data_IF_292755854688
#
_entry.id   IF_292755854688
#
_cell.length_a   1.000
_cell.length_b   1.000
_cell.length_c   1.000
_cell.angle_alpha   90.00
_cell.angle_beta   90.00
_cell.angle_gamma   90.00
#
_symmetry.space_group_name_H-M   'P 1'
#
loop_
_entity.id
_entity.type
_entity.pdbx_description
1 polymer ?
#
# COMPACT_ATOMS: atom_id res chain seq x y z
N UNK A 1 -2.44 23.62 -2.29
CA UNK A 1 -1.13 22.65 -2.88
C UNK A 1 -1.52 21.49 -2.86
N UNK A 2 -0.96 20.76 -4.26
CA UNK A 2 -0.93 19.35 -4.52
C UNK A 2 -0.23 18.53 -3.85
N UNK A 3 0.00 17.25 -3.32
CA UNK A 3 0.71 16.41 -2.62
C UNK A 3 2.42 16.78 -3.08
N UNK A 4 2.72 16.64 -4.49
CA UNK A 4 3.92 16.98 -5.05
C UNK A 4 4.39 18.34 -4.34
N UNK A 5 3.91 19.51 -4.61
CA UNK A 5 4.13 20.48 -4.09
C UNK A 5 4.62 20.81 -2.81
N UNK A 6 3.83 19.76 -1.87
CA UNK A 6 4.25 19.90 -0.57
C UNK A 6 5.14 18.83 -0.25
N UNK A 7 5.81 17.93 -0.76
CA UNK A 7 6.94 17.21 -1.08
C UNK A 7 8.24 17.83 -1.05
N UNK A 8 7.86 18.44 -2.79
CA UNK A 8 9.25 18.98 -3.09
C UNK A 8 9.68 20.21 -2.03
N UNK A 9 8.79 21.01 -1.63
CA UNK A 9 8.67 21.93 -0.82
C UNK A 9 9.53 21.64 0.80
N UNK A 10 9.25 20.42 1.23
CA UNK A 10 9.26 20.20 2.72
C UNK A 10 10.89 19.58 1.86
N UNK A 11 11.33 19.06 1.30
CA UNK A 11 12.36 18.27 0.86
C UNK A 11 13.25 19.22 0.70
N UNK A 12 13.11 20.43 -0.21
CA UNK A 12 13.77 21.85 -0.61
C UNK A 12 14.39 22.59 0.84
N UNK A 13 13.17 22.72 1.47
CA UNK A 13 13.51 23.34 3.00
C UNK A 13 14.48 22.38 3.65
N UNK A 14 14.10 21.40 4.06
CA UNK A 14 14.98 20.68 5.09
C UNK A 14 16.40 20.73 4.41
N UNK A 15 16.66 20.67 3.02
CA UNK A 15 17.81 20.30 2.70
C UNK A 15 18.45 21.85 2.55
N UNK A 16 17.66 23.20 2.34
CA UNK A 16 18.66 24.15 2.27
C UNK A 16 19.16 24.75 4.16
N UNK A 17 17.71 24.38 4.88
CA UNK A 17 18.52 24.79 5.79
C UNK A 17 19.96 23.73 6.37
N UNK A 18 19.93 22.59 6.48
CA UNK A 18 21.37 21.74 6.17
C UNK A 18 22.54 21.69 5.96
N UNK A 19 21.99 22.14 4.55
CA UNK A 19 23.38 23.11 3.63
C UNK A 19 23.50 24.03 3.98
N UNK A 20 22.70 24.94 4.56
CA UNK A 20 23.04 26.44 4.74
C UNK A 20 24.10 26.48 5.97
N UNK A 21 23.44 25.68 6.63
CA UNK A 21 24.17 25.31 8.38
C UNK A 21 25.76 24.72 8.04
N UNK A 22 25.64 23.58 7.59
CA UNK A 22 27.07 23.15 7.12
C UNK A 22 27.82 24.31 6.02
N UNK A 23 27.68 24.93 4.98
CA UNK A 23 28.64 26.10 4.53
C UNK A 23 28.49 27.38 5.48
N UNK A 24 27.67 27.65 6.34
CA UNK A 24 28.25 28.56 6.96
C UNK A 24 29.07 28.13 8.38
N UNK A 25 28.77 26.55 8.79
CA UNK A 25 30.01 26.26 9.80
C UNK A 25 31.19 26.48 9.19
N UNK A 26 31.64 25.68 8.29
CA UNK A 26 32.80 25.22 7.17
C UNK A 26 33.58 26.98 7.40
N UNK A 27 32.64 27.67 6.42
CA UNK A 27 33.08 28.96 6.40
C UNK A 27 33.80 29.31 7.64
N UNK A 28 33.31 29.83 8.44
CA UNK A 28 33.64 30.18 9.79
C UNK A 28 34.96 29.33 10.57
N UNK A 29 34.96 27.95 10.25
CA UNK A 29 35.98 27.20 10.46
C UNK A 29 37.33 28.01 10.04
N UNK A 30 37.05 27.66 9.03
CA UNK A 30 38.43 28.37 7.81
C UNK A 30 38.85 29.41 8.13
N UNK A 31 38.26 30.65 8.25
CA UNK A 31 38.05 31.70 8.19
C UNK A 31 39.48 32.15 9.73
N UNK A 32 38.74 31.46 11.00
CA UNK A 32 38.73 31.13 11.94
C UNK A 32 40.52 30.15 12.28
N UNK A 33 40.52 29.47 11.54
CA UNK A 33 41.68 28.71 11.33
C UNK A 33 43.07 29.81 11.50
N UNK A 34 42.63 30.45 9.53
CA UNK A 34 43.81 31.34 9.11
C UNK A 34 44.12 32.86 9.99
N UNK A 35 42.92 32.89 10.69
CA UNK A 35 42.89 34.23 11.77
C UNK A 35 44.35 33.55 13.15
N UNK A 36 44.22 32.19 12.99
CA UNK A 36 44.86 31.82 14.32
C UNK A 36 46.26 31.44 13.70
N UNK A 37 46.33 31.28 12.45
CA UNK A 37 47.97 30.98 11.84
C UNK A 37 48.69 32.41 12.01
N UNK A 38 47.79 33.30 11.49
CA UNK A 38 48.16 35.11 10.90
C UNK A 38 48.58 35.08 12.77
N UNK A 39 47.80 35.04 14.13
CA UNK A 39 47.77 35.45 15.04
C UNK A 39 49.64 34.87 15.71
N UNK A 40 49.69 33.82 15.59
CA UNK A 40 50.89 32.62 15.64
C UNK A 40 51.98 32.88 15.28
N UNK A 41 52.10 33.35 13.99
CA UNK A 41 53.18 33.95 13.06
C UNK A 41 53.26 35.37 14.02
N UNK A 42 52.31 36.26 13.75
CA UNK A 42 52.52 37.57 14.66
C UNK A 42 53.32 37.48 16.02
N UNK A 43 52.71 36.94 16.54
CA UNK A 43 53.45 36.81 17.94
C UNK A 43 54.83 36.01 18.11
N UNK A 44 55.31 35.18 16.98
CA UNK A 44 56.76 35.12 16.88
C UNK A 44 57.66 36.28 16.62
N UNK A 45 57.33 36.55 15.08
CA UNK A 45 57.89 37.44 14.41
C UNK A 45 57.93 38.99 15.32
N UNK A 46 57.18 39.36 15.93
CA UNK A 46 56.82 40.22 17.15
C UNK A 46 57.78 40.75 18.11
N UNK A 47 57.77 39.33 18.37
CA UNK A 47 59.26 38.93 19.65
C UNK A 47 60.43 39.10 19.39
N UNK A 48 60.96 38.79 17.78
CA UNK A 48 62.02 38.43 17.08
C UNK A 48 62.72 40.07 17.09
N UNK A 49 61.50 40.68 15.99
CA UNK A 49 61.59 42.03 15.85
C UNK A 49 61.85 43.27 17.22
N UNK A 50 61.66 42.78 18.00
CA UNK A 50 61.27 43.66 19.49
C UNK A 50 63.05 42.92 20.26
N UNK A 51 63.24 41.82 19.65
CA UNK A 51 64.61 41.52 20.47
C UNK A 51 65.95 42.08 19.74
N UNK A 52 65.81 42.26 18.19
CA UNK A 52 66.66 42.90 17.56
C UNK A 52 66.97 44.69 17.27
N UNK A 53 65.68 44.90 18.05
CA UNK A 53 65.46 46.49 18.39
C UNK A 53 66.41 46.61 19.35
N UNK A 54 66.16 45.91 20.59
CA UNK A 54 66.82 45.62 21.75
C UNK A 54 68.47 45.55 21.75
N UNK A 55 68.63 44.52 20.86
CA UNK A 55 70.32 44.30 20.88
C UNK A 55 70.80 45.52 19.97
N UNK A 56 70.29 46.21 18.75
CA UNK A 56 70.99 47.55 18.47
C UNK A 56 70.87 48.86 19.18
N UNK A 57 71.73 48.94 20.09
CA UNK A 57 71.80 50.33 20.76
C UNK A 57 72.10 51.31 20.39
N UNK A 58 72.09 51.60 19.22
CA UNK A 58 72.44 52.91 18.88
C UNK A 58 71.03 53.29 17.04
N UNK A 59 70.85 52.42 16.74
CA UNK A 59 70.11 52.59 15.54
C UNK A 59 68.43 52.53 15.97
N UNK A 60 67.92 53.53 15.56
CA UNK A 60 66.34 53.67 15.52
C UNK A 60 65.52 53.80 14.03
N UNK A 61 66.33 52.53 13.49
CA UNK A 61 65.76 52.47 12.39
C UNK A 61 64.86 50.89 12.85
N UNK A 62 63.88 50.99 11.80
CA UNK A 62 63.33 49.71 11.78
C UNK A 62 63.84 48.98 10.75
N UNK A 63 63.69 48.01 10.72
CA UNK A 63 64.09 46.91 9.31
C UNK A 63 63.34 46.99 8.51
N UNK A 64 64.03 47.24 6.99
CA UNK A 64 62.99 47.49 6.21
C UNK A 64 62.77 46.64 5.17
N UNK A 65 62.82 45.55 5.68
CA UNK A 65 62.22 44.17 4.97
C UNK A 65 60.80 44.14 5.01
N UNK A 66 60.10 44.21 3.88
CA UNK A 66 58.39 44.72 4.06
C UNK A 66 58.04 43.52 3.74
N UNK A 67 58.16 42.34 3.86
CA UNK A 67 57.51 41.13 3.68
C UNK A 67 57.67 39.65 4.87
N UNK A 68 56.66 39.59 5.46
CA UNK A 68 57.20 38.30 6.13
C UNK A 68 56.57 37.22 5.47
N UNK A 69 57.36 36.14 5.40
CA UNK A 69 57.61 34.93 4.74
C UNK A 69 56.27 33.94 5.60
N UNK A 70 55.35 34.35 5.36
CA UNK A 70 54.32 33.00 6.04
C UNK A 70 54.00 31.73 5.08
N UNK A 71 54.31 31.11 5.97
CA UNK A 71 54.35 29.60 4.88
C UNK A 71 53.09 29.20 4.35
N UNK A 72 51.96 29.92 4.67
CA UNK A 72 50.89 28.90 4.02
C UNK A 72 50.09 30.35 3.13
N UNK A 73 49.87 31.38 4.08
CA UNK A 73 49.41 32.25 3.45
C UNK A 73 49.50 33.36 2.70
N UNK A 74 50.95 33.24 2.17
CA UNK A 74 51.66 34.13 1.06
C UNK A 74 52.43 35.60 2.08
N UNK A 75 52.79 36.10 1.00
CA UNK A 75 54.14 37.11 1.93
C UNK A 75 53.02 38.26 2.50
N UNK A 76 53.19 38.72 3.83
CA UNK A 76 52.65 39.94 4.64
C UNK A 76 53.11 40.51 4.50
N UNK A 77 52.83 42.32 4.24
CA UNK A 77 53.30 43.16 4.70
C UNK A 77 53.28 43.62 5.71
N UNK A 78 54.62 43.90 6.70
CA UNK A 78 54.96 44.35 8.02
C UNK A 78 54.97 45.92 8.09
N UNK A 79 54.08 45.90 9.39
CA UNK A 79 53.65 47.42 9.75
C UNK A 79 53.91 47.27 10.99
N UNK A 80 55.39 48.27 11.27
CA UNK A 80 56.11 48.49 12.07
C UNK A 80 56.64 50.08 12.74
N UNK A 81 56.07 50.25 14.37
CA UNK A 81 55.89 51.79 15.10
C UNK A 81 56.54 51.52 16.26
N UNK A 82 57.55 51.99 16.47
CA UNK A 82 58.66 52.30 18.07
C UNK A 82 57.55 53.74 18.32
N UNK A 83 57.58 53.52 19.52
CA UNK A 83 57.04 54.33 20.34
C UNK A 83 57.38 54.36 21.76
N UNK A 84 57.83 55.66 22.10
CA UNK A 84 58.63 56.27 23.51
C UNK A 84 57.52 56.14 24.93
N UNK A 85 57.94 56.33 25.94
CA UNK A 85 57.06 56.20 27.33
C UNK A 85 56.15 57.49 26.99
N UNK A 86 56.03 58.47 26.14
CA UNK A 86 55.02 59.27 26.15
C UNK A 86 53.95 58.98 25.21
N UNK A 87 54.28 58.45 24.66
CA UNK A 87 53.45 57.75 23.21
C UNK A 87 53.76 58.50 22.08
N UNK A 88 55.12 58.77 21.94
CA UNK A 88 55.71 59.59 20.55
C UNK A 88 56.44 58.59 19.82
N UNK A 89 55.91 58.58 18.64
CA UNK A 89 56.38 57.81 17.44
C UNK A 89 57.92 58.03 17.59
N UNK A 90 58.79 57.39 17.61
CA UNK A 90 60.45 57.19 17.34
C UNK A 90 60.69 56.69 16.22
N UNK A 91 60.53 55.63 15.76
CA UNK A 91 60.68 55.14 14.20
C UNK A 91 59.40 54.34 13.70
N UNK A 92 59.60 54.42 12.74
CA UNK A 92 58.15 53.92 11.80
C UNK A 92 58.62 52.88 10.67
N UNK A 93 58.03 51.77 10.02
CA UNK A 93 58.56 51.19 8.63
C UNK A 93 57.80 52.05 7.39
N UNK A 94 58.37 51.93 6.48
CA UNK A 94 58.37 52.58 4.90
C UNK A 94 56.71 52.40 5.17
N UNK A 95 55.98 51.62 5.34
CA UNK A 95 54.44 51.07 4.80
C UNK A 95 53.50 51.93 5.91
N UNK A 96 54.52 52.47 6.75
CA UNK A 96 53.38 53.04 7.86
C UNK A 96 53.10 54.48 7.41
N UNK A 97 54.30 55.15 6.85
CA UNK A 97 54.00 56.62 6.34
C UNK A 97 54.03 57.77 7.41
N UNK A 98 52.99 58.56 6.94
CA UNK A 98 53.09 59.27 7.79
C UNK A 98 51.29 59.24 8.87
N UNK A 99 50.88 57.86 9.26
CA UNK A 99 49.86 57.65 9.55
C UNK A 99 49.73 56.66 10.59
N UNK A 100 50.88 56.78 11.13
CA UNK A 100 51.22 55.70 12.72
C UNK A 100 50.20 56.28 13.27
N UNK A 101 48.82 55.38 14.52
CA UNK A 101 48.40 55.81 15.19
C UNK A 101 48.92 56.06 16.42
N UNK A 102 48.24 56.66 16.90
CA UNK A 102 48.40 57.75 18.41
C UNK A 102 48.31 56.61 19.37
N UNK A 103 49.80 55.96 20.14
CA UNK A 103 49.35 54.98 21.16
C UNK A 103 48.32 55.15 22.14
N UNK A 104 48.04 56.21 22.55
CA UNK A 104 47.12 56.64 23.50
C UNK A 104 45.42 55.93 22.85
N UNK A 105 45.36 55.93 21.58
CA UNK A 105 43.86 55.46 21.06
C UNK A 105 44.08 53.80 21.38
N UNK A 106 45.10 53.14 21.65
CA UNK A 106 45.40 52.04 21.58
C UNK A 106 45.60 51.48 23.12
N UNK A 107 44.76 49.75 23.44
CA UNK A 107 44.63 49.41 24.51
C UNK A 107 46.08 48.83 25.39
N UNK A 108 46.49 49.87 25.67
CA UNK A 108 48.00 49.06 26.22
C UNK A 108 48.07 47.95 27.45
N UNK A 109 46.76 47.21 27.37
CA UNK A 109 47.51 45.85 28.42
C UNK A 109 46.93 44.76 27.42
N UNK A 110 47.17 44.54 26.01
CA UNK A 110 47.02 43.34 25.57
C UNK A 110 47.89 43.00 24.87
N UNK A 111 48.80 41.88 25.07
CA UNK A 111 49.74 41.05 24.81
C UNK A 111 48.76 40.03 23.73
N UNK A 112 47.56 40.71 23.52
CA UNK A 112 46.77 39.59 22.33
C UNK A 112 46.88 40.83 21.28
N UNK A 113 46.67 39.75 20.12
CA UNK A 113 46.32 40.54 18.73
C UNK A 113 45.46 40.78 18.56
N UNK A 114 45.40 42.22 17.98
CA UNK A 114 44.00 43.18 17.45
C UNK A 114 43.65 43.47 16.28
N UNK A 115 42.96 44.40 15.67
CA UNK A 115 42.69 44.43 14.29
C UNK A 115 42.56 46.56 14.51
N UNK A 116 43.44 46.46 13.41
CA UNK A 116 43.54 48.03 13.44
C UNK A 116 43.49 48.93 12.19
N UNK A 117 43.07 49.82 11.55
CA UNK A 117 43.02 50.15 10.60
C UNK A 117 44.52 51.55 10.53
N UNK A 118 45.66 50.92 9.63
CA UNK A 118 46.13 52.24 9.35
C UNK A 118 46.30 52.68 7.61
N UNK A 119 46.03 53.96 7.78
CA UNK A 119 45.30 54.42 6.60
C UNK A 119 43.60 53.73 6.42
N UNK A 120 43.99 52.98 4.73
CA UNK A 120 43.36 52.29 4.25
C UNK A 120 43.62 50.67 4.36
N UNK A 121 44.62 50.18 5.09
CA UNK A 121 44.75 49.00 5.19
C UNK A 121 44.69 48.10 6.26
N UNK A 122 43.51 47.52 6.83
CA UNK A 122 43.16 46.77 7.60
C UNK A 122 44.51 45.83 8.55
N UNK A 123 45.04 45.94 9.64
CA UNK A 123 46.26 45.87 9.78
C UNK A 123 45.51 44.46 11.59
N UNK A 124 46.42 43.26 11.57
CA UNK A 124 46.21 42.65 12.64
C UNK A 124 47.84 42.88 13.23
N UNK A 125 47.93 43.43 14.46
CA UNK A 125 48.62 44.25 15.05
C UNK A 125 48.38 43.42 16.66
N UNK A 126 49.80 43.70 16.88
CA UNK A 126 50.02 43.87 19.10
C UNK A 126 50.86 44.55 19.11
N UNK A 127 50.89 44.73 20.24
CA UNK A 127 51.62 45.72 21.57
C UNK A 127 52.77 44.90 22.46
N UNK A 128 54.12 45.45 21.96
CA UNK A 128 55.18 44.64 23.08
C UNK A 128 56.11 45.75 23.44
N UNK A 129 56.23 45.49 24.59
CA UNK A 129 57.33 46.45 25.17
C UNK A 129 58.91 46.03 24.40
N UNK A 130 59.79 46.83 24.65
CA UNK A 130 61.27 46.63 23.70
C UNK A 130 61.81 45.86 25.13
N UNK A 131 62.56 44.70 25.36
CA UNK A 131 63.10 43.96 25.95
C UNK A 131 64.45 45.13 26.32
N UNK A 132 65.01 45.28 27.29
CA UNK A 132 65.90 46.42 27.96
C UNK A 132 65.65 47.93 28.09
N UNK A 133 64.73 47.78 27.27
CA UNK A 133 64.13 49.79 27.08
C UNK A 133 63.52 50.09 27.80
N UNK A 134 63.46 50.11 29.03
CA UNK A 134 62.24 50.61 29.39
C UNK A 134 61.52 51.61 29.32
N UNK A 135 59.92 51.50 28.77
CA UNK A 135 59.13 52.93 28.30
C UNK A 135 58.70 52.48 26.59
N UNK A 136 59.92 51.95 26.04
CA UNK A 136 59.48 52.18 24.56
C UNK A 136 58.39 50.73 24.01
N UNK A 137 57.82 51.19 23.33
CA UNK A 137 56.79 50.53 23.13
C UNK A 137 56.61 50.36 21.55
N UNK A 138 56.52 48.34 20.93
CA UNK A 138 56.43 48.38 19.49
C UNK A 138 55.13 47.86 19.36
N UNK A 139 54.79 48.81 18.06
CA UNK A 139 53.30 48.11 17.50
C UNK A 139 54.07 47.07 16.81
N UNK A 140 53.90 46.18 16.05
CA UNK A 140 53.94 45.21 15.32
C UNK A 140 52.68 44.90 14.86
N UNK A 141 52.61 44.45 13.40
CA UNK A 141 51.28 44.26 12.74
C UNK A 141 51.59 43.61 11.42
N UNK A 142 50.87 42.99 10.65
CA UNK A 142 50.57 42.63 9.33
C UNK A 142 49.34 43.27 8.96
N UNK A 143 49.29 42.89 7.14
CA UNK A 143 48.02 43.52 6.15
C UNK A 143 46.99 41.83 6.15
N UNK A 144 45.99 42.35 6.55
CA UNK A 144 44.44 41.20 6.62
C UNK A 144 44.24 41.26 4.89
N UNK A 145 44.68 42.12 4.08
CA UNK A 145 43.93 42.55 2.90
C UNK A 145 44.53 41.22 2.41
N UNK A 146 45.12 40.26 2.16
CA UNK A 146 45.07 39.04 1.91
C UNK A 146 44.46 37.66 2.27
N UNK A 147 44.40 37.95 3.46
CA UNK A 147 43.31 37.06 4.01
C UNK A 147 41.74 37.61 3.70
N UNK A 148 41.64 38.97 3.74
CA UNK A 148 39.99 39.08 3.56
C UNK A 148 40.02 39.04 1.69
N UNK A 149 40.94 38.78 1.13
CA UNK A 149 40.46 38.61 -0.25
C UNK A 149 40.24 37.45 -0.42
N UNK A 150 40.99 36.37 -0.03
CA UNK A 150 41.02 34.63 0.59
C UNK A 150 39.35 34.75 0.99
N UNK A 151 39.16 35.55 1.99
CA UNK A 151 37.74 34.71 2.80
C UNK A 151 36.38 35.28 1.43
N UNK A 152 37.02 36.59 0.99
CA UNK A 152 35.73 36.66 -0.05
C UNK A 152 35.97 35.60 -1.56
N UNK A 153 37.07 35.26 -1.75
CA UNK A 153 37.37 34.80 -2.50
C UNK A 153 36.25 33.07 -2.35
N UNK A 154 36.61 32.80 -1.31
CA UNK A 154 36.25 31.53 -0.22
C UNK A 154 34.33 31.47 -0.54
N UNK A 155 34.30 33.17 0.19
CA UNK A 155 32.86 33.15 0.36
C UNK A 155 31.79 33.00 -0.80
N UNK A 156 32.55 33.58 -1.95
CA UNK A 156 32.24 33.46 -3.89
C UNK A 156 32.14 32.13 -3.92
N UNK A 157 32.95 31.45 -4.19
CA UNK A 157 32.86 30.15 -4.62
C UNK A 157 32.03 29.36 -3.21
N UNK A 158 32.01 29.35 -2.39
CA UNK A 158 30.94 28.53 -1.78
C UNK A 158 29.46 29.05 -1.60
N UNK A 159 29.33 30.24 -2.15
CA UNK A 159 28.15 30.38 -2.33
C UNK A 159 27.38 30.40 -3.52
N UNK A 160 28.42 30.24 -4.80
CA UNK A 160 28.08 29.70 -6.19
C UNK A 160 27.96 28.08 -6.19
N UNK A 161 28.35 27.73 -5.17
CA UNK A 161 28.44 25.81 -5.52
C UNK A 161 27.55 25.57 -4.21
N UNK A 162 26.88 26.37 -3.40
CA UNK A 162 25.77 26.42 -2.66
C UNK A 162 24.69 26.66 -3.70
N UNK A 163 24.21 27.40 -4.25
CA UNK A 163 23.75 27.87 -5.22
C UNK A 163 23.11 26.61 -6.12
N UNK A 164 24.08 26.51 -6.45
CA UNK A 164 24.29 24.96 -7.52
C UNK A 164 23.79 23.96 -7.55
N UNK A 165 23.78 23.42 -6.00
CA UNK A 165 23.62 22.44 -5.28
C UNK A 165 21.89 22.31 -4.95
N UNK A 166 21.75 23.90 -4.63
CA UNK A 166 20.18 23.94 -4.35
C UNK A 166 19.34 23.62 -5.56
N UNK A 167 19.55 24.23 -6.56
CA UNK A 167 18.89 24.26 -8.05
C UNK A 167 18.68 22.65 -8.41
N UNK A 168 20.13 21.63 -7.86
CA UNK A 168 20.01 20.72 -8.35
C UNK A 168 18.96 19.74 -7.54
N UNK A 169 19.45 19.81 -6.24
CA UNK A 169 18.14 19.51 -5.20
C UNK A 169 16.69 19.77 -5.78
N UNK A 170 16.63 20.44 -5.90
CA UNK A 170 14.91 21.21 -6.53
C UNK A 170 14.45 20.61 -7.97
N UNK A 171 15.64 20.49 -8.45
CA UNK A 171 14.95 19.54 -10.02
C UNK A 171 15.19 18.32 -9.43
N UNK A 172 16.27 18.03 -8.88
CA UNK A 172 15.89 15.98 -8.36
C UNK A 172 14.85 15.83 -8.00
N UNK A 173 13.94 16.56 -7.03
CA UNK A 173 12.67 16.40 -6.38
C UNK A 173 11.98 17.05 -7.05
N UNK A 174 12.02 17.57 -7.89
CA UNK A 174 10.62 17.72 -8.74
C UNK A 174 10.70 16.58 -9.80
N UNK A 175 11.63 16.38 -10.65
CA UNK A 175 12.08 15.17 -11.25
C UNK A 175 11.23 13.82 -10.77
N UNK A 176 11.72 13.65 -9.38
CA UNK A 176 11.30 12.22 -9.02
C UNK A 176 9.67 12.24 -8.63
N UNK A 177 9.18 13.39 -8.26
CA UNK A 177 8.05 13.88 -7.31
C UNK A 177 6.79 13.69 -8.85
N UNK A 178 7.38 14.34 -10.15
CA UNK A 178 6.22 14.18 -11.36
C UNK A 178 6.36 12.61 -11.97
N UNK A 179 7.69 12.07 -12.19
CA UNK A 179 7.77 10.61 -12.02
C UNK A 179 6.36 9.75 -11.62
N UNK A 180 6.89 9.33 -10.14
CA UNK A 180 5.89 8.85 -9.20
C UNK A 180 4.53 9.68 -9.26
N UNK A 181 4.21 10.84 -9.00
CA UNK A 181 2.66 11.31 -9.77
C UNK A 181 2.01 10.34 -11.02
N UNK A 182 2.50 10.41 -12.06
CA UNK A 182 2.18 10.11 -13.20
C UNK A 182 1.31 8.67 -13.01
N UNK A 183 2.59 7.33 -12.48
CA UNK A 183 2.42 6.33 -12.47
C UNK A 183 0.95 5.99 -11.01
N UNK A 184 0.87 6.73 -10.25
CA UNK A 184 -0.10 6.53 -9.29
C UNK A 184 -1.40 7.12 -9.88
N UNK A 185 -1.46 7.84 -10.84
CA UNK A 185 -2.36 8.60 -11.86
C UNK A 185 -2.90 7.86 -13.00
N UNK A 186 -2.08 6.89 -13.28
CA UNK A 186 -2.83 5.90 -14.09
C UNK A 186 -3.98 4.86 -13.52
N UNK A 187 -3.28 4.43 -12.71
CA UNK A 187 -4.08 3.65 -11.94
C UNK A 187 -5.60 4.24 -11.00
N UNK A 188 -4.80 5.25 -10.71
CA UNK A 188 -6.53 5.94 -9.93
C UNK A 188 -7.25 6.55 -11.60
N UNK A 189 -6.48 6.59 -12.74
CA UNK A 189 -7.68 6.77 -13.71
C UNK A 189 -8.71 5.52 -14.28
N UNK A 190 -7.41 4.40 -13.78
CA UNK A 190 -8.47 2.62 -13.76
C UNK A 190 -9.33 2.92 -13.08
N UNK A 191 -9.19 3.07 -12.13
CA UNK A 191 -10.05 2.75 -10.61
C UNK A 191 -11.24 3.80 -10.97
N UNK A 192 -11.19 4.93 -11.49
CA UNK A 192 -12.38 5.55 -11.63
C UNK A 192 -13.25 5.22 -12.93
N UNK A 193 -12.26 4.62 -14.47
CA UNK A 193 -13.03 4.13 -15.25
C UNK A 193 -13.86 2.73 -14.88
N UNK A 194 -13.77 1.80 -13.63
CA UNK A 194 -14.22 0.84 -13.24
C UNK A 194 -15.32 1.07 -12.72
N UNK A 195 -14.97 2.63 -11.50
CA UNK A 195 -16.15 2.61 -10.94
C UNK A 195 -17.53 3.59 -11.14
N UNK A 196 -17.34 3.88 -12.43
CA UNK A 196 -18.12 4.17 -13.84
C UNK A 196 -18.14 2.64 -14.58
N UNK A 197 -18.28 2.28 -13.97
CA UNK A 197 -18.90 0.51 -14.89
C UNK A 197 -17.68 -0.05 -16.00
N UNK A 198 -16.96 0.65 -16.27
CA UNK A 198 -15.71 0.08 -17.23
C UNK A 198 -15.28 -1.17 -16.46
N UNK A 199 -15.57 -2.13 -16.68
CA UNK A 199 -14.66 -3.37 -16.43
C UNK A 199 -14.01 -4.16 -17.05
N UNK A 200 -13.74 -3.72 -18.14
CA UNK A 200 -12.93 -3.60 -18.67
C UNK A 200 -11.57 -3.59 -19.04
N UNK A 201 -11.54 -1.90 -18.45
CA UNK A 201 -10.05 -1.21 -17.99
C UNK A 201 -9.19 -2.06 -17.26
N UNK A 202 -7.42 -1.92 -17.45
CA UNK A 202 -6.44 -2.59 -17.01
C UNK A 202 -5.61 -1.25 -16.94
N UNK A 203 -4.71 -1.96 -16.08
CA UNK A 203 -3.88 -0.87 -15.35
C UNK A 203 -2.51 -1.31 -16.63
N UNK A 204 -2.37 -2.65 -16.82
CA UNK A 204 -1.21 -3.51 -17.68
C UNK A 204 -0.13 -3.46 -17.39
N UNK A 205 0.68 -3.85 -17.56
CA UNK A 205 2.54 -4.54 -17.48
C UNK A 205 3.24 -3.37 -17.88
N UNK A 206 2.82 -1.94 -18.04
CA UNK A 206 4.19 -1.01 -19.14
C UNK A 206 4.53 -0.21 -17.50
N UNK A 207 4.35 -0.27 -16.45
CA UNK A 207 4.76 0.10 -15.33
C UNK A 207 6.23 0.35 -15.00
N UNK A 208 7.23 1.40 -15.03
CA UNK A 208 8.89 0.74 -14.89
C UNK A 208 9.45 0.55 -13.39
N UNK A 209 8.44 0.87 -12.87
CA UNK A 209 8.87 0.61 -11.23
C UNK A 209 7.83 -1.10 -10.98
N UNK A 210 8.63 -1.99 -10.44
CA UNK A 210 8.37 -3.10 -10.02
C UNK A 210 7.55 -3.23 -8.98
N UNK A 211 7.42 -2.16 -7.70
CA UNK A 211 6.49 -2.37 -6.78
C UNK A 211 5.37 -1.91 -7.18
N UNK A 212 5.15 -0.36 -8.00
CA UNK A 212 4.13 0.03 -8.86
C UNK A 212 3.52 -1.13 -9.61
N UNK A 213 4.12 -1.67 -10.52
CA UNK A 213 3.36 -3.16 -11.17
C UNK A 213 3.20 -4.02 -10.59
N UNK A 214 3.66 -4.36 -9.58
CA UNK A 214 2.64 -5.57 -8.33
C UNK A 214 1.67 -4.58 -8.43
N UNK A 215 1.32 -3.38 -7.73
CA UNK A 215 0.37 -2.88 -7.17
C UNK A 215 -0.49 -2.90 -8.58
N UNK A 216 -0.27 -2.11 -9.73
CA UNK A 216 -1.21 -2.75 -11.04
C UNK A 216 -2.10 -3.96 -11.28
N UNK A 217 -0.92 -5.02 -11.27
CA UNK A 217 -1.25 -6.69 -11.26
C UNK A 217 -1.86 -6.64 -10.29
N UNK A 218 -2.32 -6.40 -8.81
CA UNK A 218 -3.16 -6.50 -7.88
C UNK A 218 -4.90 -5.85 -7.94
N UNK A 219 -4.66 -4.60 -8.59
CA UNK A 219 -5.67 -3.81 -8.79
C UNK A 219 -6.36 -4.62 -10.14
N UNK A 220 -5.69 -5.27 -11.23
CA UNK A 220 -5.88 -5.98 -12.56
C UNK A 220 -6.95 -7.12 -11.92
N UNK A 221 -6.33 -7.60 -10.89
CA UNK A 221 -6.92 -9.16 -10.42
C UNK A 221 -7.72 -8.87 -9.78
N UNK A 222 -8.03 -7.76 -9.05
CA UNK A 222 -8.90 -7.64 -8.40
C UNK A 222 -10.43 -6.84 -9.25
N UNK A 223 -9.99 -6.50 -10.30
CA UNK A 223 -10.92 -6.25 -11.45
C UNK A 223 -11.83 -7.15 -12.29
N UNK A 224 -11.05 -8.30 -12.31
CA UNK A 224 -10.93 -9.65 -12.95
C UNK A 224 -11.87 -10.32 -11.75
N UNK A 225 -12.01 -10.41 -10.68
CA UNK A 225 -12.46 -10.82 -10.02
C UNK A 225 -14.26 -10.57 -9.89
N UNK A 226 -13.78 -8.74 -9.87
CA UNK A 226 -15.03 -8.26 -9.91
C UNK A 226 -16.12 -8.39 -11.17
N UNK A 227 -15.58 -8.42 -12.35
CA UNK A 227 -15.81 -8.79 -13.59
C UNK A 227 -16.63 -9.86 -13.78
N UNK A 228 -15.86 -10.88 -13.09
CA UNK A 228 -16.77 -12.22 -13.04
C UNK A 228 -17.73 -12.80 -12.15
N UNK A 229 -17.90 -11.92 -10.92
CA UNK A 229 -19.17 -11.81 -10.21
C UNK A 229 -20.52 -10.66 -10.90
N UNK A 230 -20.14 -9.67 -11.47
CA UNK A 230 -20.98 -9.02 -11.94
C UNK A 230 -21.41 -9.90 -13.15
N UNK A 231 -20.72 -10.88 -13.95
CA UNK A 231 -20.68 -11.33 -14.64
C UNK A 231 -21.87 -12.53 -14.71
N UNK A 232 -21.68 -13.69 -13.39
CA UNK A 232 -21.84 -14.46 -12.91
C UNK A 232 -23.63 -13.53 -12.33
N UNK A 233 -23.99 -13.09 -11.69
CA UNK A 233 -25.14 -12.39 -11.51
C UNK A 233 -25.67 -11.73 -12.39
N UNK A 234 -25.53 -11.23 -13.45
CA UNK A 234 -26.32 -10.58 -15.10
C UNK A 234 -26.80 -12.33 -15.43
N UNK A 235 -25.97 -13.30 -15.63
CA UNK A 235 -26.25 -14.79 -15.97
C UNK A 235 -27.54 -15.05 -14.95
N UNK A 236 -27.29 -15.01 -13.54
CA UNK A 236 -28.25 -15.18 -13.12
C UNK A 236 -29.41 -14.68 -12.75
N UNK A 237 -29.81 -13.63 -13.08
CA UNK A 237 -30.71 -12.46 -13.03
C UNK A 237 -31.15 -12.88 -14.30
N UNK A 238 -30.74 -12.86 -15.63
CA UNK A 238 -31.46 -13.69 -16.98
C UNK A 238 -31.91 -14.52 -16.70
N UNK A 239 -31.47 -16.00 -16.03
CA UNK A 239 -31.80 -17.33 -15.69
C UNK A 239 -33.22 -17.43 -14.91
N UNK A 240 -33.14 -16.62 -13.99
CA UNK A 240 -34.12 -16.46 -13.09
C UNK A 240 -35.69 -16.24 -13.93
N UNK A 241 -35.26 -14.73 -14.22
CA UNK A 241 -36.41 -14.25 -15.54
C UNK A 241 -36.95 -15.29 -16.63
N UNK A 242 -36.09 -15.68 -16.82
CA UNK A 242 -36.49 -17.09 -17.89
C UNK A 242 -37.20 -18.20 -17.68
N UNK A 243 -36.74 -19.09 -16.54
CA UNK A 243 -37.62 -19.96 -15.57
C UNK A 243 -38.78 -19.49 -14.88
N UNK A 244 -39.20 -18.11 -14.43
CA UNK A 244 -40.47 -17.57 -13.82
C UNK A 244 -40.94 -17.41 -14.66
N UNK A 245 -40.61 -16.91 -16.01
CA UNK A 245 -41.96 -16.37 -17.16
C UNK A 245 -42.37 -17.69 -17.57
N UNK A 246 -41.82 -18.82 -18.20
CA UNK A 246 -42.09 -20.13 -18.36
C UNK A 246 -43.55 -20.81 -17.96
N UNK A 247 -43.48 -21.22 -16.68
CA UNK A 247 -44.88 -21.61 -16.02
C UNK A 247 -45.45 -20.31 -15.39
N UNK A 248 -45.47 -18.95 -15.38
CA UNK A 248 -46.23 -17.74 -15.47
C UNK A 248 -46.78 -17.74 -17.09
N UNK A 249 -46.26 -17.64 -18.12
CA UNK A 249 -46.86 -17.91 -19.27
C UNK A 249 -47.77 -19.15 -19.59
N UNK A 250 -47.77 -20.48 -18.86
CA UNK A 250 -48.27 -21.30 -18.85
C UNK A 250 -49.60 -21.07 -18.09
N UNK A 251 -49.27 -20.12 -16.70
CA UNK A 251 -50.59 -20.62 -16.06
C UNK A 251 -51.66 -19.47 -16.55
N UNK A 252 -51.06 -17.92 -17.33
CA UNK A 252 -51.70 -17.29 -17.81
C UNK A 252 -52.84 -17.84 -19.06
N UNK A 253 -51.84 -18.42 -19.87
CA UNK A 253 -52.17 -19.23 -21.57
C UNK A 253 -53.70 -20.11 -20.85
N UNK A 254 -53.49 -21.15 -19.68
CA UNK A 254 -54.50 -22.07 -19.67
C UNK A 254 -55.61 -21.42 -18.71
N UNK A 255 -55.55 -20.14 -18.06
CA UNK A 255 -56.70 -19.18 -17.49
C UNK A 255 -57.18 -18.68 -18.47
N UNK A 256 -56.60 -17.84 -19.34
CA UNK A 256 -57.00 -17.03 -20.43
C UNK A 256 -57.69 -17.62 -21.51
N UNK A 257 -57.47 -19.34 -21.86
CA UNK A 257 -57.78 -20.19 -22.55
C UNK A 257 -59.12 -20.55 -22.19
N UNK A 258 -59.53 -21.19 -20.64
CA UNK A 258 -60.91 -21.27 -20.08
C UNK A 258 -61.82 -20.10 -20.35
N UNK A 259 -61.18 -19.01 -19.90
CA UNK A 259 -62.43 -17.88 -19.99
C UNK A 259 -62.56 -17.30 -21.66
N UNK A 260 -62.31 -18.04 -22.49
CA UNK A 260 -62.66 -17.50 -23.62
C UNK A 260 -64.18 -17.75 -24.09
N UNK A 261 -64.62 -19.38 -24.09
CA UNK A 261 -65.59 -20.13 -24.35
C UNK A 261 -66.10 -20.92 -23.23
N UNK A 262 -67.49 -21.30 -23.07
CA UNK A 262 -67.77 -21.64 -21.93
C UNK A 262 -67.57 -23.17 -22.71
N UNK A 263 -67.15 -24.01 -21.41
CA UNK A 263 -66.17 -25.07 -21.05
C UNK A 263 -67.13 -25.80 -20.11
N UNK A 264 -66.92 -27.63 -20.14
CA UNK A 264 -67.28 -28.13 -19.05
C UNK A 264 -66.88 -27.93 -18.04
N UNK A 265 -67.87 -28.06 -17.04
CA UNK A 265 -66.95 -28.08 -15.45
C UNK A 265 -65.90 -29.04 -15.32
N UNK A 266 -65.16 -30.05 -15.97
CA UNK A 266 -64.49 -30.94 -16.23
C UNK A 266 -63.06 -30.46 -16.40
N UNK A 267 -63.03 -29.68 -17.54
CA UNK A 267 -62.09 -28.43 -18.19
C UNK A 267 -61.78 -26.88 -17.31
N UNK A 268 -63.02 -26.74 -16.69
CA UNK A 268 -62.78 -25.66 -16.09
C UNK A 268 -61.49 -26.35 -14.73
N UNK A 269 -61.85 -27.30 -14.08
CA UNK A 269 -61.03 -27.88 -13.22
C UNK A 269 -59.67 -28.21 -13.89
N UNK A 270 -59.75 -28.74 -14.56
CA UNK A 270 -58.13 -29.02 -15.32
C UNK A 270 -57.32 -27.86 -15.70
N UNK A 271 -57.97 -27.11 -16.33
CA UNK A 271 -57.54 -25.72 -16.12
C UNK A 271 -57.14 -24.98 -15.06
N UNK A 272 -57.83 -25.03 -14.01
CA UNK A 272 -57.26 -24.73 -12.74
C UNK A 272 -55.97 -25.55 -11.96
N UNK A 273 -56.45 -26.77 -12.28
CA UNK A 273 -55.06 -27.82 -11.64
C UNK A 273 -53.97 -27.35 -12.22
N UNK A 274 -53.95 -27.56 -13.49
CA UNK A 274 -52.91 -26.92 -14.63
C UNK A 274 -52.09 -25.74 -14.28
N UNK A 275 -53.03 -24.88 -13.69
CA UNK A 275 -52.39 -23.31 -13.38
C UNK A 275 -51.82 -23.23 -11.79
N UNK A 276 -52.55 -24.14 -11.28
CA UNK A 276 -52.19 -24.49 -9.28
C UNK A 276 -50.75 -24.76 -9.53
N UNK A 277 -50.71 -26.00 -10.44
CA UNK A 277 -49.19 -26.76 -10.74
C UNK A 277 -48.43 -25.70 -10.97
N UNK A 278 -48.68 -25.11 -11.87
CA UNK A 278 -47.63 -23.68 -12.88
C UNK A 278 -46.88 -22.66 -11.39
N UNK A 279 -48.22 -22.48 -10.75
CA UNK A 279 -47.84 -21.46 -9.18
C UNK A 279 -47.08 -22.00 -8.18
N UNK A 280 -47.65 -23.07 -8.34
CA UNK A 280 -46.89 -24.04 -7.02
C UNK A 280 -45.22 -23.97 -7.96
N UNK A 281 -45.07 -24.11 -8.81
CA UNK A 281 -43.63 -24.61 -9.33
C UNK A 281 -43.08 -23.28 -9.31
N UNK A 282 -43.42 -22.06 -9.63
CA UNK A 282 -43.17 -20.58 -9.22
C UNK A 282 -42.83 -20.11 -8.23
N UNK A 283 -43.40 -20.78 -7.37
CA UNK A 283 -43.33 -20.67 -5.56
C UNK A 283 -41.82 -21.30 -5.12
N UNK A 284 -41.35 -22.66 -5.63
CA UNK A 284 -40.76 -23.35 -5.47
C UNK A 284 -38.96 -23.14 -5.67
N UNK A 285 -39.67 -22.31 -7.30
CA UNK A 285 -38.22 -21.75 -8.08
C UNK A 285 -38.05 -20.25 -7.06
N UNK A 286 -39.06 -19.34 -7.01
CA UNK A 286 -38.70 -18.15 -5.65
C UNK A 286 -38.29 -19.03 -4.70
N UNK A 287 -38.46 -19.25 -3.73
CA UNK A 287 -37.70 -20.01 -2.44
C UNK A 287 -36.79 -20.42 -2.65
N UNK A 288 -36.12 -20.86 -3.60
CA UNK A 288 -34.90 -21.99 -4.01
C UNK A 288 -33.81 -20.09 -4.60
N UNK A 289 -34.47 -19.17 -4.97
CA UNK A 289 -33.42 -18.02 -5.77
C UNK A 289 -33.28 -16.97 -4.26
N UNK A 290 -34.27 -17.44 -3.38
CA UNK A 290 -34.15 -16.59 -2.32
C UNK A 290 -32.90 -16.98 -1.46
N UNK A 291 -32.87 -18.43 -1.03
CA UNK A 291 -31.93 -19.34 -0.49
C UNK A 291 -30.04 -18.63 -1.17
N UNK A 292 -30.42 -19.06 -2.62
CA UNK A 292 -28.89 -18.72 -3.48
C UNK A 292 -29.14 -16.85 -3.24
N UNK A 293 -29.94 -16.13 -3.13
CA UNK A 293 -29.41 -15.04 -2.61
C UNK A 293 -28.68 -14.66 -1.14
N UNK A 294 -28.95 -15.48 -0.28
CA UNK A 294 -28.98 -15.50 0.96
C UNK A 294 -27.61 -16.29 1.28
N UNK A 295 -27.27 -16.51 0.27
CA UNK A 295 -25.73 -17.63 0.51
C UNK A 295 -24.36 -16.63 0.37
N UNK A 296 -24.25 -15.78 1.27
CA UNK A 296 -22.95 -14.79 1.12
C UNK A 296 -23.22 -13.80 2.76
N UNK A 297 -24.78 -13.99 3.40
CA UNK A 297 -24.93 -13.43 4.22
C UNK A 297 -24.60 -14.12 5.87
N UNK A 298 -24.12 -13.33 6.55
CA UNK A 298 -23.98 -14.52 8.01
C UNK A 298 -25.35 -14.63 8.38
N UNK A 299 -25.15 -16.00 8.97
CA UNK A 299 -27.11 -16.24 9.03
C UNK A 299 -27.57 -15.69 10.49
N UNK A 300 -28.86 -14.74 10.38
CA UNK A 300 -29.13 -14.61 11.52
C UNK A 300 -28.87 -14.99 12.70
N UNK A 301 -28.23 -13.79 13.89
CA UNK A 301 -28.18 -14.56 14.89
C UNK A 301 -29.45 -14.79 15.61
N UNK A 302 -29.56 -16.21 16.04
CA UNK A 302 -30.65 -17.07 16.43
C UNK A 302 -30.01 -17.98 17.28
N UNK A 303 -30.90 -18.94 18.09
CA UNK A 303 -30.50 -20.10 18.79
C UNK A 303 -30.05 -21.43 18.05
N UNK A 304 -28.94 -21.71 18.12
CA UNK A 304 -28.70 -22.94 17.64
C UNK A 304 -29.11 -24.02 18.44
N UNK A 305 -29.71 -24.71 17.63
CA UNK A 305 -30.43 -26.09 17.79
C UNK A 305 -29.76 -27.37 17.53
N UNK A 306 -29.06 -28.60 18.34
CA UNK A 306 -28.98 -29.45 17.86
C UNK A 306 -29.53 -30.17 16.94
N UNK A 307 -29.33 -30.85 15.55
CA UNK A 307 -30.27 -31.53 14.44
C UNK A 307 -29.51 -33.54 14.35
N UNK A 308 -30.44 -34.04 14.14
CA UNK A 308 -30.10 -35.19 13.58
C UNK A 308 -30.01 -35.22 12.15
N UNK A 309 -29.12 -35.75 11.82
CA UNK A 309 -29.17 -35.74 9.83
C UNK A 309 -29.90 -37.41 9.67
N UNK A 310 -29.90 -38.05 10.79
CA UNK A 310 -30.60 -38.97 10.28
C UNK A 310 -32.48 -38.90 10.16
N UNK A 311 -32.88 -38.28 11.04
CA UNK A 311 -34.17 -37.35 11.26
C UNK A 311 -34.48 -36.64 9.99
N UNK A 312 -33.52 -35.46 9.68
CA UNK A 312 -33.62 -34.93 8.51
C UNK A 312 -33.33 -36.05 7.17
N UNK A 313 -32.91 -36.30 6.75
CA UNK A 313 -32.94 -37.58 5.48
C UNK A 313 -34.42 -38.61 6.32
N UNK A 314 -35.33 -39.20 6.88
CA UNK A 314 -36.18 -39.85 6.78
C UNK A 314 -37.48 -39.08 6.59
N UNK A 315 -37.18 -37.50 7.31
CA UNK A 315 -38.45 -36.65 7.28
C UNK A 315 -38.14 -36.11 5.34
N UNK A 316 -37.19 -36.03 4.58
CA UNK A 316 -36.77 -35.86 3.52
C UNK A 316 -37.48 -37.25 2.52
N UNK A 317 -37.07 -38.35 2.98
CA UNK A 317 -37.68 -40.13 2.56
C UNK A 317 -38.95 -40.02 2.52
N UNK A 318 -39.45 -39.29 3.11
CA UNK A 318 -40.86 -39.43 3.47
C UNK A 318 -41.67 -38.35 2.47
N UNK A 319 -41.15 -37.36 2.29
CA UNK A 319 -41.45 -36.21 1.37
C UNK A 319 -41.55 -37.18 -0.04
N UNK A 320 -40.26 -37.44 -0.31
CA UNK A 320 -40.42 -38.12 -1.93
C UNK A 320 -41.03 -39.31 -1.45
N UNK A 321 -41.58 -39.85 -1.06
CA UNK A 321 -41.86 -41.79 -0.98
C UNK A 321 -42.85 -41.93 -2.25
N UNK A 322 -43.53 -40.95 -3.06
CA UNK A 322 -44.56 -41.23 -4.05
C UNK A 322 -43.20 -40.89 -5.42
N UNK A 323 -42.40 -40.37 -5.38
CA UNK A 323 -41.31 -40.23 -6.21
C UNK A 323 -40.25 -41.44 -6.54
N UNK A 324 -40.08 -42.15 -5.21
CA UNK A 324 -38.88 -43.37 -5.42
C UNK A 324 -40.18 -44.31 -5.67
N UNK A 325 -41.57 -44.49 -5.31
CA UNK A 325 -42.32 -45.55 -5.95
C UNK A 325 -42.56 -45.80 -7.31
N UNK A 326 -43.16 -44.55 -7.94
CA UNK A 326 -43.45 -44.00 -8.81
C UNK A 326 -41.71 -44.21 -10.04
N UNK A 327 -41.08 -43.93 -9.53
CA UNK A 327 -39.45 -44.63 -10.16
C UNK A 327 -39.36 -45.82 -10.13
N UNK A 328 -39.71 -46.78 -9.30
CA UNK A 328 -39.42 -48.02 -8.58
C UNK A 328 -37.80 -47.91 -7.73
N UNK A 329 -37.92 -46.87 -7.28
CA UNK A 329 -35.66 -46.61 -6.62
C UNK A 329 -36.02 -46.90 -5.58
N UNK A 330 -35.33 -47.59 -4.45
CA UNK A 330 -35.08 -48.14 -3.14
C UNK A 330 -34.19 -46.87 -2.30
N UNK A 331 -34.30 -46.32 -1.35
CA UNK A 331 -33.31 -45.37 -0.10
C UNK A 331 -33.43 -46.49 0.96
N UNK A 332 -31.73 -46.52 0.85
CA UNK A 332 -31.37 -47.19 2.27
C UNK A 332 -30.73 -45.69 3.11
N UNK A 333 -31.39 -45.74 4.27
CA UNK A 333 -30.44 -45.16 5.36
C UNK A 333 -29.98 -45.45 6.74
N UNK A 334 -28.78 -45.41 6.15
CA UNK A 334 -27.79 -45.58 7.94
C UNK A 334 -27.01 -44.61 8.56
N UNK A 335 -26.30 -45.27 9.58
CA UNK A 335 -25.97 -44.13 10.56
C UNK A 335 -26.78 -43.02 10.94
N UNK A 336 -26.07 -42.54 11.94
CA UNK A 336 -26.79 -40.96 12.67
C UNK A 336 -24.95 -39.77 12.86
N UNK A 337 -25.82 -38.85 12.36
CA UNK A 337 -24.69 -37.64 13.25
C UNK A 337 -25.69 -36.76 13.48
N UNK A 338 -24.60 -35.82 14.15
CA UNK A 338 -25.11 -34.77 14.56
C UNK A 338 -25.16 -33.09 14.39
N UNK A 339 -25.74 -32.33 14.16
CA UNK A 339 -24.95 -31.14 13.49
C UNK A 339 -25.81 -29.65 14.55
N UNK A 340 -24.86 -29.05 15.00
CA UNK A 340 -25.65 -27.38 14.98
C UNK A 340 -25.67 -27.04 14.23
N UNK A 341 -27.03 -26.34 14.26
CA UNK A 341 -27.96 -25.68 13.33
C UNK A 341 -28.74 -24.34 13.29
N UNK A 342 -28.82 -23.33 12.58
CA UNK A 342 -29.45 -22.42 12.85
C UNK A 342 -31.00 -22.35 12.29
N UNK A 343 -30.89 -23.08 11.57
CA UNK A 343 -31.70 -23.91 10.57
C UNK A 343 -32.32 -25.17 10.28
N UNK A 344 -32.90 -25.90 10.78
CA UNK A 344 -33.57 -27.33 10.36
C UNK A 344 -34.21 -27.46 8.73
N UNK A 345 -34.52 -26.69 8.40
CA UNK A 345 -35.50 -26.50 7.82
C UNK A 345 -34.49 -26.63 5.75
N UNK A 346 -33.12 -25.45 6.09
CA UNK A 346 -32.26 -25.76 5.29
C UNK A 346 -31.48 -27.10 5.67
N UNK A 347 -31.47 -27.65 6.68
CA UNK A 347 -30.99 -28.89 5.98
C UNK A 347 -31.66 -29.89 5.20
N UNK A 348 -33.00 -29.95 5.76
CA UNK A 348 -34.05 -30.97 4.79
C UNK A 348 -34.30 -30.53 3.43
N UNK A 349 -34.18 -29.19 3.20
CA UNK A 349 -34.02 -28.78 2.02
C UNK A 349 -32.70 -29.15 0.94
N UNK A 350 -31.48 -29.26 1.45
CA UNK A 350 -30.61 -30.01 0.95
C UNK A 350 -30.24 -31.31 0.77
N UNK A 351 -30.81 -31.75 1.53
CA UNK A 351 -31.09 -33.70 1.74
C UNK A 351 -32.42 -33.93 0.82
N UNK A 352 -33.56 -33.20 0.30
CA UNK A 352 -34.32 -33.04 -0.43
C UNK A 352 -33.72 -33.43 -2.09
N UNK A 353 -33.00 -31.89 -2.23
CA UNK A 353 -32.25 -31.81 -3.46
C UNK A 353 -30.87 -33.12 -3.41
N UNK A 354 -30.57 -33.37 -3.00
CA UNK A 354 -29.74 -34.57 -3.08
C UNK A 354 -30.61 -35.96 -3.79
N UNK A 355 -31.62 -36.13 -2.37
CA UNK A 355 -32.30 -37.22 -3.20
C UNK A 355 -33.21 -37.03 -4.33
N UNK A 356 -33.88 -36.15 -4.62
CA UNK A 356 -34.47 -35.73 -5.96
C UNK A 356 -33.13 -35.81 -7.14
N UNK A 357 -32.22 -35.22 -7.12
CA UNK A 357 -31.12 -35.59 -8.20
C UNK A 357 -30.77 -37.18 -8.12
N UNK A 358 -30.54 -37.90 -7.30
CA UNK A 358 -30.28 -38.95 -7.27
C UNK A 358 -31.40 -40.09 -8.01
N UNK A 359 -32.19 -39.96 -7.71
CA UNK A 359 -33.49 -40.49 -7.74
C UNK A 359 -33.77 -40.29 -9.45
N UNK A 360 -33.31 -39.33 -10.18
CA UNK A 360 -33.81 -38.70 -11.47
C UNK A 360 -32.75 -39.35 -12.20
N UNK A 361 -31.64 -39.64 -11.71
CA UNK A 361 -30.76 -39.97 -12.63
C UNK A 361 -30.01 -41.54 -12.26
N UNK A 362 -31.04 -42.31 -10.73
CA UNK A 362 -31.05 -43.97 -10.68
C UNK A 362 -31.70 -44.52 -11.68
N UNK A 363 -31.34 -45.65 -12.41
CA UNK A 363 -32.18 -46.77 -13.35
C UNK A 363 -33.55 -46.89 -12.71
N UNK A 364 -34.27 -47.95 -13.09
CA UNK A 364 -35.42 -48.56 -12.38
C UNK A 364 -35.20 -49.45 -11.61
N UNK A 365 -36.04 -49.62 -10.40
CA UNK A 365 -35.37 -50.62 -9.60
C UNK A 365 -33.69 -50.86 -9.10
N UNK A 366 -33.13 -49.56 -9.30
CA UNK A 366 -31.68 -49.24 -8.71
C UNK A 366 -32.33 -49.02 -6.70
N UNK A 367 -31.10 -48.40 -6.32
CA UNK A 367 -31.06 -48.47 -5.05
C UNK A 367 -30.04 -46.80 -4.85
N UNK A 368 -30.33 -46.20 -3.92
CA UNK A 368 -30.13 -44.68 -3.62
C UNK A 368 -29.56 -45.23 -1.70
N UNK A 369 -28.40 -44.74 -1.82
CA UNK A 369 -27.89 -45.00 -0.26
C UNK A 369 -27.59 -44.07 0.55
N UNK A 370 -28.51 -43.39 1.55
CA UNK A 370 -28.14 -42.02 2.50
C UNK A 370 -27.20 -42.51 3.66
N UNK A 371 -26.17 -42.16 3.76
CA UNK A 371 -25.33 -42.32 5.02
C UNK A 371 -25.11 -40.81 5.97
N UNK A 372 -25.43 -40.72 7.56
CA UNK A 372 -24.40 -40.12 8.16
C UNK A 372 -23.89 -40.74 9.11
N UNK A 373 -22.80 -39.80 8.86
CA UNK A 373 -21.55 -40.49 9.78
C UNK A 373 -20.82 -39.18 10.35
N UNK A 374 -19.92 -40.11 11.88
CA UNK A 374 -19.52 -38.29 12.44
C UNK A 374 -17.92 -38.88 12.54
N UNK A 375 -16.98 -38.58 11.32
CA UNK A 375 -15.17 -38.69 11.46
C UNK A 375 -15.15 -37.35 12.20
N UNK A 376 -14.96 -36.99 13.46
CA UNK A 376 -14.63 -35.46 13.30
C UNK A 376 -15.55 -34.58 13.37
N UNK A 377 -15.97 -34.78 12.27
CA UNK A 377 -17.17 -33.92 11.17
C UNK A 377 -18.44 -34.44 10.88
N UNK A 378 -19.50 -33.99 11.38
CA UNK A 378 -20.77 -34.50 10.83
C UNK A 378 -20.89 -34.62 9.28
N UNK A 379 -20.94 -35.56 8.57
CA UNK A 379 -21.30 -36.06 7.30
C UNK A 379 -21.87 -36.69 6.80
N UNK A 380 -22.85 -35.83 5.72
CA UNK A 380 -24.02 -36.86 5.14
C UNK A 380 -23.37 -36.92 3.65
N UNK A 381 -23.74 -38.44 3.11
CA UNK A 381 -24.01 -38.58 2.24
C UNK A 381 -24.67 -39.22 1.56
N UNK A 382 -24.93 -38.95 -0.17
CA UNK A 382 -26.12 -39.94 -0.89
C UNK A 382 -25.22 -39.87 -2.21
N UNK A 383 -25.61 -41.67 -2.65
CA UNK A 383 -24.87 -41.93 -3.47
C UNK A 383 -26.07 -43.13 -3.97
N UNK A 384 -26.13 -42.34 -5.56
CA UNK A 384 -26.99 -43.03 -6.59
C UNK A 384 -25.93 -44.21 -7.88
N UNK A 385 -26.69 -44.67 -8.70
CA UNK A 385 -26.53 -45.99 -9.43
C UNK A 385 -26.28 -45.44 -10.47
N UNK A 386 -26.79 -44.05 -10.83
CA UNK A 386 -26.72 -43.41 -12.55
C UNK A 386 -25.25 -43.83 -13.01
N UNK A 387 -25.53 -42.88 -14.07
CA UNK A 387 -24.31 -42.64 -15.31
C UNK A 387 -23.44 -41.82 -14.41
N UNK A 388 -23.39 -41.29 -13.18
CA UNK A 388 -21.95 -40.38 -12.57
C UNK A 388 -22.02 -39.52 -13.51
N UNK A 389 -21.08 -38.65 -13.03
CA UNK A 389 -20.62 -36.88 -13.15
C UNK A 389 -19.61 -37.28 -14.03
N UNK A 390 -19.73 -36.48 -15.42
CA UNK A 390 -18.31 -36.53 -16.19
C UNK A 390 -17.48 -35.71 -15.68
N UNK A 391 -16.05 -36.09 -15.37
CA UNK A 391 -15.38 -35.22 -15.54
C UNK A 391 -15.24 -33.89 -15.64
N UNK A 392 -15.21 -33.23 -16.79
CA UNK A 392 -15.28 -31.69 -17.14
C UNK A 392 -16.35 -30.91 -16.79
N UNK A 393 -17.74 -31.35 -16.06
CA UNK A 393 -18.59 -31.08 -15.98
C UNK A 393 -18.64 -31.03 -14.13
N UNK A 394 -17.85 -31.50 -13.53
CA UNK A 394 -17.76 -31.59 -11.77
C UNK A 394 -17.37 -30.38 -11.45
N UNK A 395 -16.37 -29.38 -12.20
CA UNK A 395 -16.31 -28.14 -11.46
C UNK A 395 -17.53 -26.77 -11.73
N UNK A 396 -18.31 -27.36 -12.43
CA UNK A 396 -19.37 -26.90 -12.98
C UNK A 396 -20.92 -27.24 -12.09
N UNK A 397 -21.28 -28.32 -11.60
CA UNK A 397 -22.44 -29.09 -11.73
C UNK A 397 -22.83 -28.31 -10.45
N UNK A 398 -22.30 -27.21 -9.75
CA UNK A 398 -22.76 -26.64 -8.56
C UNK A 398 -23.29 -25.19 -8.70
N UNK A 399 -22.62 -24.63 -10.27
CA UNK A 399 -23.18 -23.77 -10.34
C UNK A 399 -24.09 -23.30 -10.31
N UNK A 400 -25.43 -22.16 -10.83
CA UNK A 400 -26.99 -22.15 -10.35
C UNK A 400 -27.22 -22.55 -11.93
N UNK A 401 -27.86 -22.87 -11.97
CA UNK A 401 -28.80 -23.33 -13.95
C UNK A 401 -27.79 -23.64 -14.65
N UNK A 402 -26.73 -24.85 -14.26
CA UNK A 402 -26.04 -25.58 -14.88
C UNK A 402 -26.41 -26.50 -15.33
N UNK A 403 -26.56 -27.24 -16.08
CA UNK A 403 -27.12 -28.63 -16.64
C UNK A 403 -25.98 -29.35 -17.34
N UNK A 404 -26.24 -30.81 -17.09
CA UNK A 404 -24.70 -31.58 -17.92
C UNK A 404 -25.54 -31.51 -19.20
N UNK A 405 -24.24 -32.04 -19.99
CA UNK A 405 -24.34 -32.16 -21.63
C UNK A 405 -25.32 -33.12 -21.72
N UNK A 406 -25.28 -34.29 -21.03
CA UNK A 406 -26.66 -35.35 -21.29
C UNK A 406 -27.65 -34.95 -20.79
N UNK A 407 -28.24 -34.14 -20.38
CA UNK A 407 -29.03 -33.77 -19.42
C UNK A 407 -30.47 -32.63 -20.41
N UNK A 408 -30.01 -32.19 -21.19
CA UNK A 408 -30.53 -31.69 -22.31
C UNK A 408 -31.95 -31.98 -22.04
N UNK A 409 -32.68 -33.32 -21.92
CA UNK A 409 -34.01 -33.43 -22.45
C UNK A 409 -34.96 -33.49 -21.15
N UNK A 410 -33.83 -33.64 -20.08
CA UNK A 410 -35.01 -34.00 -18.50
C UNK A 410 -35.39 -32.77 -18.09
N UNK A 411 -36.60 -32.80 -16.74
CA UNK A 411 -36.90 -31.39 -16.58
C UNK A 411 -36.21 -31.31 -14.89
N UNK A 412 -35.84 -29.80 -15.66
CA UNK A 412 -35.11 -29.94 -13.69
C UNK A 412 -34.77 -28.13 -14.12
N UNK A 413 -34.85 -26.87 -12.68
CA UNK A 413 -34.47 -26.04 -13.19
C UNK A 413 -32.69 -25.48 -13.24
N UNK A 414 -31.49 -26.63 -13.13
CA UNK A 414 -30.99 -26.56 -12.82
C UNK A 414 -29.73 -25.79 -11.19
N UNK A 415 -31.07 -25.50 -10.15
CA UNK A 415 -30.89 -24.85 -9.13
C UNK A 415 -30.70 -26.03 -7.94
N UNK A 416 -30.79 -27.05 -7.80
CA UNK A 416 -30.87 -28.07 -6.85
C UNK A 416 -29.02 -27.91 -6.16
N UNK A 417 -28.39 -28.30 -7.21
CA UNK A 417 -26.93 -28.57 -5.99
C UNK A 417 -26.19 -27.66 -5.99
N UNK A 418 -26.64 -26.19 -6.61
CA UNK A 418 -26.33 -24.91 -6.08
C UNK A 418 -27.20 -24.36 -4.72
N UNK A 419 -28.18 -24.71 -4.43
CA UNK A 419 -29.05 -24.62 -3.66
C UNK A 419 -27.96 -25.86 -1.91
N UNK A 420 -27.67 -27.20 -2.81
CA UNK A 420 -26.32 -27.79 -1.68
C UNK A 420 -25.78 -26.95 -1.06
N UNK A 421 -25.05 -26.50 -2.17
CA UNK A 421 -23.38 -25.63 -2.25
C UNK A 421 -23.57 -24.51 -0.71
N UNK A 422 -24.71 -23.81 -1.53
CA UNK A 422 -24.95 -22.37 -0.58
C UNK A 422 -25.62 -22.54 0.95
N UNK A 423 -26.21 -23.97 0.81
CA UNK A 423 -26.54 -24.02 2.10
C UNK A 423 -25.24 -24.91 3.33
N UNK A 424 -24.64 -26.37 2.36
CA UNK A 424 -23.31 -26.46 3.07
C UNK A 424 -22.35 -25.38 3.68
N UNK A 425 -22.32 -24.05 2.61
CA UNK A 425 -21.44 -22.95 3.16
C UNK A 425 -21.85 -21.76 4.03
N UNK A 426 -23.00 -22.23 4.13
CA UNK A 426 -23.79 -21.34 5.27
C UNK A 426 -23.23 -22.02 6.72
N UNK A 427 -23.56 -23.62 6.53
CA UNK A 427 -23.30 -24.30 7.78
C UNK A 427 -21.79 -24.36 7.95
N UNK A 428 -21.22 -23.82 7.41
CA UNK A 428 -19.12 -23.96 7.14
C UNK A 428 -18.80 -25.25 6.61
N UNK A 429 -19.51 -25.82 6.00
CA UNK A 429 -19.32 -26.91 5.17
C UNK A 429 -18.88 -26.69 3.79
N UNK A 430 -18.77 -28.02 3.03
CA UNK A 430 -18.11 -28.35 1.82
C UNK A 430 -19.03 -29.66 1.54
N UNK A 431 -19.39 -29.73 -0.19
CA UNK A 431 -19.69 -30.44 -0.67
C UNK A 431 -18.53 -31.19 -2.01
N UNK A 432 -18.80 -32.19 -1.85
CA UNK A 432 -17.84 -32.82 -2.89
C UNK A 432 -18.56 -34.00 -3.61
N UNK A 433 -17.78 -34.28 -5.08
CA UNK A 433 -18.46 -35.56 -5.62
C UNK A 433 -17.71 -36.37 -5.99
N UNK A 434 -17.98 -37.62 -6.10
CA UNK A 434 -16.43 -38.88 -6.76
C UNK A 434 -17.83 -39.72 -7.19
N UNK A 435 -17.07 -40.47 -8.08
CA UNK A 435 -17.77 -41.88 -8.56
C UNK A 435 -18.00 -42.68 -7.22
N UNK A 436 -18.93 -43.61 -7.72
CA UNK A 436 -19.70 -44.26 -6.90
C UNK A 436 -18.85 -45.79 -6.06
N UNK A 437 -18.83 -45.98 -5.10
CA UNK A 437 -17.39 -46.92 -5.00
C UNK A 437 -18.10 -48.41 -5.37
N UNK A 438 -19.54 -48.64 -5.33
CA UNK A 438 -20.06 -50.51 -5.49
C UNK A 438 -20.13 -50.67 -6.59
N UNK A 439 -20.58 -49.77 -8.07
CA UNK A 439 -20.96 -50.17 -9.08
C UNK A 439 -20.44 -49.96 -10.75
N UNK A 440 -19.19 -49.48 -9.89
CA UNK A 440 -18.61 -48.60 -11.02
C UNK A 440 -19.28 -47.66 -12.07
N UNK A 441 -20.52 -47.47 -12.07
CA UNK A 441 -21.52 -46.57 -12.20
C UNK A 441 -22.13 -45.67 -10.88
N UNK A 442 -21.82 -44.92 -11.30
CA UNK A 442 -22.65 -43.48 -10.25
C UNK A 442 -22.33 -42.50 -9.96
N UNK A 443 -23.02 -41.86 -8.84
CA UNK A 443 -22.23 -40.50 -8.27
C UNK A 443 -22.21 -40.78 -6.55
N UNK A 444 -21.28 -40.31 -5.61
CA UNK A 444 -21.29 -39.74 -4.53
C UNK A 444 -21.53 -38.76 -4.13
N UNK A 445 -22.45 -37.60 -3.84
CA UNK A 445 -22.43 -36.54 -3.09
C UNK A 445 -22.29 -36.67 -1.77
N UNK A 446 -21.21 -35.95 -1.42
CA UNK A 446 -20.59 -35.75 0.49
C UNK A 446 -20.57 -34.58 1.03
N UNK A 447 -21.35 -34.28 1.59
CA UNK A 447 -21.64 -32.62 2.46
C UNK A 447 -21.06 -32.82 3.70
N UNK A 448 -19.78 -32.70 4.03
CA UNK A 448 -18.71 -31.97 5.23
C UNK A 448 -19.09 -31.04 6.08
N UNK A 449 -19.65 -31.17 7.30
CA UNK A 449 -20.27 -29.84 8.04
C UNK A 449 -18.98 -29.60 9.02
N UNK A 450 -18.36 -28.23 8.46
CA UNK A 450 -17.32 -27.68 9.36
C UNK A 450 -17.80 -27.77 11.15
N UNK A 451 -16.39 -28.24 12.20
CA UNK A 451 -17.16 -27.40 12.94
C UNK A 451 -16.93 -26.01 13.59
N UNK A 452 -17.82 -25.21 14.21
CA UNK A 452 -17.44 -23.93 14.54
C UNK A 452 -16.81 -23.58 14.47
N UNK A 453 -15.25 -23.12 14.39
CA UNK A 453 -14.05 -22.91 15.32
C UNK A 453 -14.54 -21.49 15.55
N UNK A 454 -14.56 -21.47 16.95
CA UNK A 454 -14.59 -20.10 17.79
C UNK A 454 -13.79 -19.38 17.31
N UNK A 455 -14.33 -17.70 16.76
CA UNK A 455 -12.91 -16.97 16.69
C UNK A 455 -12.20 -16.24 17.92
#
# INVERSE_FOLDING_TARGET
MKFRERLVLAASLTSLIGLGAGFSFVYERVCAEHLHEVDFVLGIESREEADEIARNKGARELPDDPDLKATNIGPLRKYAVLYDSDGKVLARSALVGSRAPELKTLNLNSAMPFDRSIGQTHVRAVLLPVPGRPGETLLFGVSRDPLDSDAALLARVMSITFAGVVVWIVFMTWWIAARMTREHEAIAAVARRVAAGDLSARVGGGLPHEDIARLGRDVDSMIEQLSALVASQQKFVSYAAHELRSPLTAAYGELSNALRKERSAADYKEAIECALEATQHMRVLAEDLLVLARSGAPPAAGARSSASLANVARGAIAQLAGTFEARGVRVELEGDAHIDTWNERDLHRLVVNLLDNAVKHSPRGGVVRVSAKNHGHAQLSVEDQGPGVPADDVPRIFEPFFRGSREAAEEGSGLGLAIVRAIARAHHGEINVEPSAEAGHGARFTVRFGSPELP
#
